data_IF_739189958685
#
_entry.id   IF_739189958685
#
_cell.length_a   1.000
_cell.length_b   1.000
_cell.length_c   1.000
_cell.angle_alpha   90.00
_cell.angle_beta   90.00
_cell.angle_gamma   90.00
#
_symmetry.space_group_name_H-M   'P 1'
#
loop_
_entity.id
_entity.type
_entity.pdbx_description
1 polymer ?
#
# COMPACT_ATOMS: atom_id res chain seq x y z
N UNK A 1 -10.17 9.20 -1.81
CA UNK A 1 -9.49 8.41 -0.43
C UNK A 1 -11.31 7.54 -0.03
N UNK A 2 -10.37 6.46 -0.21
CA UNK A 2 -11.54 4.39 -0.23
C UNK A 2 -10.66 3.52 -0.16
N UNK A 3 -9.23 3.51 -0.88
CA UNK A 3 -8.75 2.50 -1.21
C UNK A 3 -7.79 2.19 0.05
N UNK A 4 -7.67 2.46 1.11
CA UNK A 4 -7.23 2.48 2.28
C UNK A 4 -7.57 1.31 3.08
N UNK A 5 -6.17 0.43 3.23
CA UNK A 5 -6.48 -1.27 3.87
C UNK A 5 -6.57 -2.02 2.75
N UNK A 6 -6.73 -1.52 1.08
CA UNK A 6 -6.84 -2.44 0.10
C UNK A 6 -5.38 -2.93 -0.15
N UNK A 7 -5.28 -4.24 -0.71
CA UNK A 7 -4.19 -4.78 -1.08
C UNK A 7 -3.68 -4.59 -2.41
N UNK A 8 -2.02 -4.27 -2.79
CA UNK A 8 -0.94 -4.24 -3.42
C UNK A 8 -0.75 -5.62 -4.21
N UNK A 9 -1.13 -5.98 -5.22
CA UNK A 9 -0.82 -7.55 -5.81
C UNK A 9 0.27 -7.60 -6.55
N UNK A 10 1.13 -8.34 -6.67
CA UNK A 10 1.78 -8.42 -8.01
C UNK A 10 2.30 -10.03 -7.74
N UNK A 11 2.31 -10.66 -9.25
CA UNK A 11 2.30 -12.17 -9.28
C UNK A 11 1.26 -12.81 -8.18
N UNK A 12 0.27 -12.64 -8.17
CA UNK A 12 -0.96 -13.57 -7.16
C UNK A 12 -0.58 -13.33 -5.78
N UNK A 13 0.51 -12.73 -5.38
CA UNK A 13 0.68 -12.19 -4.19
C UNK A 13 0.80 -11.09 -3.62
N UNK A 14 0.37 -10.93 -2.09
CA UNK A 14 0.17 -9.47 -1.28
C UNK A 14 1.40 -9.08 -0.81
N UNK A 15 2.49 -7.82 -1.13
CA UNK A 15 3.33 -7.47 -1.16
C UNK A 15 2.88 -6.13 -0.25
N UNK A 16 1.66 -5.51 -0.33
CA UNK A 16 1.79 -4.18 0.59
C UNK A 16 0.21 -4.29 0.68
N UNK A 17 -0.11 -3.47 1.86
CA UNK A 17 -1.54 -2.50 2.54
C UNK A 17 -0.97 -0.96 1.91
N UNK A 18 -2.22 -0.28 1.03
CA UNK A 18 -2.68 1.15 0.76
C UNK A 18 -2.82 1.33 2.06
N UNK A 19 -1.71 2.27 2.68
CA UNK A 19 -1.76 3.52 3.85
C UNK A 19 -1.97 4.56 3.58
N UNK A 20 -1.12 5.54 2.69
CA UNK A 20 -1.85 7.07 2.86
C UNK A 20 -0.86 7.50 1.02
N UNK A 21 -0.94 8.68 0.82
CA UNK A 21 -0.49 9.42 -0.40
C UNK A 21 -0.52 10.58 -0.15
N UNK A 22 0.31 11.38 -1.21
CA UNK A 22 0.01 12.82 -0.77
C UNK A 22 -1.01 13.48 -0.85
N UNK A 23 -1.21 15.03 -0.58
CA UNK A 23 -2.47 15.93 -0.51
C UNK A 23 -3.32 15.30 -1.32
N UNK A 24 -3.12 15.27 -3.16
CA UNK A 24 -3.72 15.00 -3.82
C UNK A 24 -3.39 13.16 -4.43
N UNK A 25 -4.30 12.52 -4.49
CA UNK A 25 -4.40 11.42 -5.25
C UNK A 25 -3.67 11.33 -6.81
N UNK A 26 -2.98 10.39 -7.20
CA UNK A 26 -2.47 10.10 -8.17
C UNK A 26 -1.02 11.38 -8.81
N UNK A 27 -0.72 12.22 -7.75
CA UNK A 27 0.59 13.26 -7.99
C UNK A 27 1.42 12.28 -8.40
N UNK A 28 2.57 12.00 -9.58
CA UNK A 28 3.46 11.25 -9.78
C UNK A 28 4.63 11.73 -9.16
N UNK A 29 4.57 13.04 -8.70
CA UNK A 29 5.55 13.50 -7.50
C UNK A 29 5.43 12.63 -6.31
N UNK A 30 4.74 12.42 -5.75
CA UNK A 30 3.94 12.06 -4.25
C UNK A 30 3.80 10.55 -4.73
N UNK A 31 4.40 9.29 -4.75
CA UNK A 31 3.52 7.96 -5.02
C UNK A 31 2.97 7.35 -3.74
N UNK A 32 2.27 6.71 -4.25
CA UNK A 32 1.18 6.25 -2.84
C UNK A 32 2.27 5.45 -1.92
N UNK A 33 1.64 5.57 -0.47
CA UNK A 33 2.92 4.47 0.31
C UNK A 33 1.79 3.53 0.94
N UNK A 34 2.58 1.98 0.87
CA UNK A 34 1.82 1.01 1.32
C UNK A 34 3.01 0.30 2.65
N UNK A 35 2.19 -0.21 3.25
CA UNK A 35 2.54 -1.24 4.29
C UNK A 35 3.58 -2.36 4.02
N UNK A 36 4.27 -2.42 4.13
CA UNK A 36 4.89 -3.68 3.24
C UNK A 36 5.06 -4.86 4.59
N UNK A 37 4.28 -6.05 4.02
CA UNK A 37 3.21 -6.74 4.92
C UNK A 37 4.32 -7.97 5.29
N UNK A 38 6.29 -7.69 4.60
CA UNK A 38 6.96 -8.85 4.79
C UNK A 38 7.34 -8.65 6.24
N UNK A 39 7.49 -7.41 6.69
CA UNK A 39 7.60 -7.10 8.19
C UNK A 39 6.57 -7.09 9.23
N UNK A 40 5.44 -7.98 8.61
CA UNK A 40 4.50 -8.14 9.84
C UNK A 40 3.92 -9.73 9.71
N UNK A 41 4.52 -10.47 8.93
CA UNK A 41 4.70 -12.26 9.02
C UNK A 41 5.04 -12.52 10.28
N UNK A 42 5.56 -12.40 10.77
CA UNK A 42 5.44 -12.79 12.82
C UNK A 42 4.06 -12.63 12.89
N UNK A 43 3.93 -11.56 13.62
CA UNK A 43 3.11 -10.99 14.01
C UNK A 43 1.19 -11.29 13.79
N UNK A 44 1.24 -11.94 12.31
CA UNK A 44 -0.17 -12.56 11.72
C UNK A 44 -0.34 -13.82 12.05
#
# INVERSE_FOLDING_TARGET
>A
QGDSGGPLIFKEKVYGIVSFSGERCGDRRYPDIYTKISNYIDWV
#
